data_IF_803142752723
#
_entry.id   IF_803142752723
#
_cell.length_a   1.000
_cell.length_b   1.000
_cell.length_c   1.000
_cell.angle_alpha   90.00
_cell.angle_beta   90.00
_cell.angle_gamma   90.00
#
_symmetry.space_group_name_H-M   'P 1'
#
loop_
_entity.id
_entity.type
_entity.pdbx_description
1 polymer ?
#
# COMPACT_ATOMS: atom_id res chain seq x y z
N UNK A 1 -24.21 11.14 42.79
CA UNK A 1 -24.14 9.71 43.41
C UNK A 1 -23.36 9.21 42.56
N UNK A 2 -22.14 8.84 43.08
CA UNK A 2 -20.74 8.66 42.15
C UNK A 2 -20.84 7.28 41.14
N UNK A 3 -21.02 7.51 40.29
CA UNK A 3 -20.46 6.45 39.16
C UNK A 3 -19.19 5.64 38.94
N UNK A 4 -19.16 4.53 40.07
CA UNK A 4 -18.11 3.65 39.69
C UNK A 4 -18.41 2.77 38.91
N UNK A 5 -17.74 3.13 37.47
CA UNK A 5 -17.70 2.20 36.49
C UNK A 5 -17.16 0.60 36.64
N UNK A 6 -17.96 0.03 36.67
CA UNK A 6 -17.85 -1.62 36.31
C UNK A 6 -16.78 -2.18 35.30
N UNK A 7 -16.41 -2.79 35.21
CA UNK A 7 -15.82 -3.57 33.58
C UNK A 7 -16.76 -4.02 33.54
N UNK A 8 -17.53 -4.07 32.41
CA UNK A 8 -19.02 -4.79 31.40
C UNK A 8 -18.30 -5.80 30.56
N UNK A 9 -18.21 -6.70 31.27
CA UNK A 9 -17.40 -8.34 30.94
C UNK A 9 -18.33 -8.96 29.71
N UNK A 10 -19.24 -8.57 29.65
CA UNK A 10 -20.02 -9.31 28.69
C UNK A 10 -20.30 -8.78 27.57
N UNK A 11 -20.50 -9.31 26.05
CA UNK A 11 -20.87 -8.52 24.75
C UNK A 11 -21.96 -7.95 24.54
N UNK A 12 -23.13 -9.08 25.26
CA UNK A 12 -24.94 -9.17 25.62
C UNK A 12 -24.71 -7.64 26.42
N UNK A 13 -24.58 -7.54 27.28
CA UNK A 13 -24.46 -6.52 28.61
C UNK A 13 -24.42 -4.74 27.71
N UNK A 14 -23.45 -5.09 26.99
CA UNK A 14 -23.10 -3.61 25.91
C UNK A 14 -24.14 -3.26 25.30
N UNK A 15 -24.40 -4.51 24.48
CA UNK A 15 -25.79 -3.83 23.04
C UNK A 15 -26.85 -3.65 23.25
N UNK A 16 -27.46 -4.40 25.07
CA UNK A 16 -28.24 -3.73 25.15
C UNK A 16 -28.37 -2.96 26.13
N UNK A 17 -27.74 -2.40 27.19
CA UNK A 17 -27.14 -1.30 27.55
C UNK A 17 -27.17 -0.26 27.04
N UNK A 18 -26.36 0.09 24.99
CA UNK A 18 -26.57 0.93 24.35
C UNK A 18 -27.50 1.19 23.74
N UNK A 19 -28.38 -0.10 23.08
CA UNK A 19 -29.82 0.19 23.11
C UNK A 19 -30.98 0.51 23.63
N UNK A 20 -30.65 0.61 25.21
CA UNK A 20 -31.91 1.49 25.71
C UNK A 20 -31.00 2.59 26.38
N UNK A 21 -30.06 3.36 26.18
CA UNK A 21 -29.42 4.09 26.53
C UNK A 21 -29.63 5.61 24.98
N UNK A 22 -30.03 4.34 24.42
CA UNK A 22 -30.54 5.22 22.64
C UNK A 22 -31.66 5.23 22.34
N UNK A 23 -32.25 4.42 22.55
CA UNK A 23 -33.88 4.76 22.53
C UNK A 23 -34.32 6.28 23.38
N UNK A 24 -34.07 6.56 24.28
CA UNK A 24 -34.16 7.89 25.29
C UNK A 24 -33.79 9.04 24.87
N UNK A 25 -32.59 9.10 23.72
CA UNK A 25 -31.82 10.08 22.99
C UNK A 25 -32.56 10.26 21.75
N UNK A 26 -33.82 9.67 21.15
CA UNK A 26 -34.15 9.30 19.76
C UNK A 26 -34.75 11.06 19.97
N UNK A 27 -35.17 11.42 20.90
CA UNK A 27 -36.24 12.48 21.13
C UNK A 27 -36.04 13.98 21.09
N UNK A 28 -34.47 14.32 21.31
CA UNK A 28 -33.99 15.54 20.82
C UNK A 28 -33.16 15.67 19.98
N UNK A 29 -33.86 16.40 19.24
CA UNK A 29 -33.28 17.25 17.75
C UNK A 29 -31.64 18.20 18.24
N UNK A 30 -30.99 17.97 19.59
CA UNK A 30 -29.75 18.48 19.81
C UNK A 30 -28.80 17.73 20.48
N UNK A 31 -28.35 16.73 20.37
CA UNK A 31 -27.29 15.79 20.96
C UNK A 31 -26.01 16.98 21.60
N UNK A 32 -26.08 16.46 23.21
CA UNK A 32 -25.09 17.58 23.73
C UNK A 32 -23.49 17.15 23.06
N UNK A 33 -22.29 17.69 22.95
CA UNK A 33 -21.41 17.55 22.88
C UNK A 33 -20.40 16.36 23.45
N UNK A 34 -20.81 15.93 24.80
CA UNK A 34 -20.47 14.58 25.55
C UNK A 34 -20.86 13.27 25.08
N UNK A 35 -22.35 13.25 24.24
CA UNK A 35 -22.63 12.68 23.80
C UNK A 35 -21.88 11.72 21.94
N UNK A 36 -21.25 13.16 20.97
CA UNK A 36 -20.43 13.06 19.99
C UNK A 36 -19.27 12.66 20.48
N UNK A 37 -19.07 13.22 21.51
CA UNK A 37 -17.62 11.94 22.49
C UNK A 37 -17.80 10.81 22.34
N UNK A 38 -18.80 10.29 22.90
CA UNK A 38 -18.78 8.57 23.63
C UNK A 38 -19.44 7.85 21.80
N UNK A 39 -19.92 8.70 21.07
CA UNK A 39 -20.38 8.25 19.49
C UNK A 39 -18.98 7.83 18.93
N UNK A 40 -18.11 8.97 19.03
CA UNK A 40 -16.64 8.78 18.27
C UNK A 40 -15.92 7.58 18.73
N UNK A 41 -15.71 7.81 19.80
CA UNK A 41 -14.83 6.26 20.93
C UNK A 41 -15.11 4.94 20.58
N UNK A 42 -17.20 4.97 20.57
CA UNK A 42 -17.43 3.70 20.25
C UNK A 42 -17.10 3.17 18.88
N UNK A 43 -17.72 3.81 17.81
CA UNK A 43 -17.60 3.51 16.90
C UNK A 43 -15.82 2.81 16.08
N UNK A 44 -14.42 3.45 16.75
CA UNK A 44 -13.87 2.69 16.58
C UNK A 44 -13.64 1.51 17.27
N UNK A 45 -14.39 1.56 18.61
CA UNK A 45 -13.64 0.71 19.54
C UNK A 45 -14.57 -0.48 18.87
N UNK A 46 -16.21 -0.56 18.41
CA UNK A 46 -16.51 -1.66 18.15
C UNK A 46 -16.22 -2.34 16.91
N UNK A 47 -15.41 -1.35 15.85
CA UNK A 47 -14.71 -2.09 14.33
C UNK A 47 -13.14 -3.01 15.46
N UNK A 48 -12.46 -2.62 16.33
CA UNK A 48 -11.71 -3.46 16.78
C UNK A 48 -11.88 -4.83 17.46
N UNK A 49 -13.54 -4.95 18.15
CA UNK A 49 -13.91 -5.82 18.75
C UNK A 49 -14.48 -6.77 17.91
N UNK A 50 -14.26 -6.17 16.23
CA UNK A 50 -15.40 -7.28 15.42
C UNK A 50 -17.25 -7.11 15.85
N UNK A 51 -17.57 -6.13 16.01
CA UNK A 51 -19.41 -5.74 16.48
C UNK A 51 -19.95 -5.31 15.19
N UNK A 52 -19.71 -6.01 14.60
CA UNK A 52 -20.91 -5.10 12.64
C UNK A 52 -22.18 -5.11 13.38
N UNK A 53 -23.03 -5.51 14.35
CA UNK A 53 -24.16 -5.04 14.54
C UNK A 53 -24.61 -3.51 15.17
N UNK A 54 -23.61 -3.51 16.01
CA UNK A 54 -23.11 -2.41 17.11
C UNK A 54 -22.66 -1.24 16.34
N UNK A 55 -22.02 -1.73 14.77
CA UNK A 55 -21.03 -0.12 13.47
C UNK A 55 -22.89 0.07 13.30
N UNK A 56 -23.49 -1.30 12.81
CA UNK A 56 -24.70 -0.78 12.07
C UNK A 56 -26.14 -0.08 12.73
N UNK A 57 -25.95 -0.06 14.29
CA UNK A 57 -26.86 0.78 15.21
C UNK A 57 -26.00 2.02 14.85
N UNK A 58 -24.84 2.16 15.29
CA UNK A 58 -24.28 3.77 15.71
C UNK A 58 -24.46 4.32 14.11
N UNK A 59 -24.79 3.50 12.99
CA UNK A 59 -24.47 4.80 11.95
C UNK A 59 -25.92 5.17 11.75
N UNK A 60 -27.03 4.04 11.76
CA UNK A 60 -28.28 4.08 12.15
C UNK A 60 -28.87 5.35 12.69
N UNK A 61 -27.86 5.56 13.95
CA UNK A 61 -28.54 6.90 14.86
C UNK A 61 -27.63 7.95 14.05
N UNK A 62 -27.41 7.91 13.16
CA UNK A 62 -26.70 9.49 12.32
C UNK A 62 -25.41 10.08 13.01
N UNK A 63 -24.60 8.51 13.53
CA UNK A 63 -23.16 9.11 13.49
C UNK A 63 -22.29 9.34 12.63
N UNK A 64 -21.59 10.28 12.47
CA UNK A 64 -20.42 10.48 11.69
C UNK A 64 -19.32 9.08 11.52
N UNK A 65 -19.54 8.83 9.80
CA UNK A 65 -18.40 7.76 10.22
C UNK A 65 -17.11 8.08 9.96
N UNK A 66 -17.09 9.82 9.45
CA UNK A 66 -15.38 9.66 9.21
C UNK A 66 -14.96 10.27 9.90
N UNK A 67 -15.36 10.26 11.39
CA UNK A 67 -14.66 10.97 12.76
C UNK A 67 -13.37 10.10 12.83
N UNK A 68 -12.97 10.98 13.30
CA UNK A 68 -11.38 10.72 13.57
C UNK A 68 -10.72 10.39 15.10
N UNK A 69 -10.50 9.53 15.51
CA UNK A 69 -9.98 9.33 16.90
C UNK A 69 -8.48 10.60 17.08
N UNK A 70 -7.76 10.31 18.93
CA UNK A 70 -6.48 10.80 18.71
C UNK A 70 -5.00 10.87 18.28
N UNK A 71 -4.97 9.63 16.74
CA UNK A 71 -4.63 9.26 15.93
C UNK A 71 -4.92 9.67 14.42
N UNK A 72 -5.73 10.36 14.67
CA UNK A 72 -6.32 10.75 13.31
C UNK A 72 -6.87 9.73 12.36
N UNK A 73 -6.57 8.41 13.17
CA UNK A 73 -7.59 7.13 12.42
C UNK A 73 -9.39 7.24 12.31
N UNK A 74 -9.93 7.13 11.24
CA UNK A 74 -11.34 6.49 11.30
C UNK A 74 -11.41 5.18 11.46
N UNK A 75 -12.56 5.02 11.98
CA UNK A 75 -13.36 3.99 12.52
C UNK A 75 -12.87 3.19 11.11
N UNK A 76 -13.63 3.37 9.84
CA UNK A 76 -12.47 2.51 8.60
C UNK A 76 -10.91 2.46 8.55
N UNK A 77 -10.12 2.97 9.23
CA UNK A 77 -8.76 2.63 9.02
C UNK A 77 -8.77 2.11 10.16
N UNK A 78 -9.48 1.72 11.15
CA UNK A 78 -9.35 0.82 12.47
C UNK A 78 -9.66 -0.68 11.92
N UNK A 79 -11.13 -0.46 11.04
CA UNK A 79 -11.48 -1.84 10.92
C UNK A 79 -10.49 -2.87 9.88
N UNK A 80 -10.16 -1.56 8.95
CA UNK A 80 -9.27 -2.39 7.93
C UNK A 80 -7.49 -2.84 8.72
N UNK A 81 -7.14 -2.16 9.48
CA UNK A 81 -5.89 -2.32 10.14
C UNK A 81 -6.15 -3.99 11.21
N UNK A 82 -7.08 -4.13 11.55
CA UNK A 82 -7.74 -4.78 12.85
C UNK A 82 -8.26 -6.26 12.07
N UNK A 83 -8.46 -6.41 10.51
CA UNK A 83 -9.02 -7.05 9.63
C UNK A 83 -10.37 -7.63 9.68
N UNK A 84 -10.87 -6.84 10.20
CA UNK A 84 -12.75 -6.77 10.63
C UNK A 84 -13.08 -6.46 9.42
N UNK A 85 -13.41 -7.10 7.96
CA UNK A 85 -14.10 -7.07 6.93
C UNK A 85 -15.29 -6.68 6.75
N UNK A 86 -16.46 -6.92 7.83
CA UNK A 86 -17.97 -7.18 8.04
C UNK A 86 -17.66 -5.54 8.06
N UNK A 87 -17.44 -5.26 9.43
CA UNK A 87 -17.31 -3.51 9.52
C UNK A 87 -16.49 -2.59 8.65
N UNK A 88 -15.43 -3.19 8.24
CA UNK A 88 -14.85 -2.24 7.14
C UNK A 88 -16.33 -1.88 5.62
N UNK A 89 -16.95 -3.15 5.75
CA UNK A 89 -17.93 -3.09 4.58
C UNK A 89 -19.06 -2.60 5.03
N UNK A 90 -19.63 -2.75 6.12
CA UNK A 90 -20.75 -1.74 6.49
C UNK A 90 -20.10 -0.13 6.81
N UNK A 91 -19.25 -0.01 6.60
CA UNK A 91 -18.29 1.39 6.75
C UNK A 91 -18.58 2.13 5.29
N UNK A 92 -18.15 1.15 4.67
CA UNK A 92 -17.89 1.67 2.85
C UNK A 92 -19.11 1.59 2.53
N UNK A 93 -20.28 0.52 2.85
CA UNK A 93 -21.53 0.80 1.80
C UNK A 93 -22.53 2.12 2.95
N UNK A 94 -21.76 2.82 4.11
CA UNK A 94 -22.65 4.36 5.09
C UNK A 94 -21.69 4.95 4.56
N UNK A 95 -20.79 5.28 3.02
CA UNK A 95 -19.61 6.52 2.13
C UNK A 95 -18.65 6.76 3.35
N UNK A 96 -18.56 5.94 4.16
CA UNK A 96 -17.19 6.32 5.17
C UNK A 96 -16.12 6.71 3.52
N UNK A 97 -15.28 7.72 3.69
CA UNK A 97 -14.61 8.02 2.98
C UNK A 97 -12.87 7.04 3.58
N UNK A 98 -12.39 6.42 1.92
CA UNK A 98 -11.39 5.92 2.17
C UNK A 98 -10.13 6.43 2.30
N UNK A 99 -10.21 7.66 1.69
CA UNK A 99 -9.22 8.69 1.66
C UNK A 99 -8.69 8.82 2.77
N UNK A 100 -9.20 9.24 3.88
CA UNK A 100 -8.55 9.58 5.32
C UNK A 100 -7.50 9.45 5.71
N UNK A 101 -6.66 10.22 6.05
CA UNK A 101 -4.80 9.95 6.18
C UNK A 101 -5.06 10.12 8.19
N UNK A 102 -4.61 8.86 8.71
CA UNK A 102 -4.22 8.75 9.83
C UNK A 102 -2.88 9.73 10.09
N UNK A 103 -2.26 9.66 11.60
CA UNK A 103 -1.17 10.87 12.38
C UNK A 103 -0.12 10.43 11.36
N UNK A 104 0.06 8.96 10.51
CA UNK A 104 1.22 8.74 9.86
C UNK A 104 1.24 9.30 8.09
N UNK A 105 -0.02 9.82 8.08
CA UNK A 105 -0.40 9.67 6.73
C UNK A 105 -1.11 8.41 5.85
N UNK A 106 -0.95 7.74 6.76
CA UNK A 106 -1.67 5.70 5.78
C UNK A 106 -3.16 6.16 5.71
N UNK A 107 -4.02 6.10 4.79
CA UNK A 107 -5.29 5.97 4.16
C UNK A 107 -5.17 4.17 4.45
N UNK A 108 -6.76 4.46 4.35
CA UNK A 108 -7.29 2.67 4.47
C UNK A 108 -6.18 1.43 4.11
N UNK A 109 -6.42 2.14 2.33
CA UNK A 109 -5.54 1.18 1.21
C UNK A 109 -4.33 1.05 1.69
N UNK A 110 -3.55 1.38 2.42
CA UNK A 110 -1.98 1.06 2.93
C UNK A 110 -2.48 0.23 3.90
N UNK A 111 -3.39 0.04 4.99
CA UNK A 111 -3.37 -0.61 5.83
C UNK A 111 -3.83 -2.12 5.28
N UNK A 112 -4.63 -2.37 4.33
CA UNK A 112 -4.58 -3.57 3.79
C UNK A 112 -3.86 -3.75 2.84
N UNK A 113 -2.94 -3.46 2.43
CA UNK A 113 -1.19 -3.69 1.98
C UNK A 113 -0.78 -4.06 3.27
N UNK A 114 -0.53 -3.30 4.47
CA UNK A 114 0.31 -3.94 5.23
C UNK A 114 -0.35 -5.62 5.53
N UNK A 115 -1.64 -5.55 6.00
CA UNK A 115 -2.50 -7.00 6.38
C UNK A 115 -2.56 -7.89 5.04
N UNK A 116 -2.30 -7.75 4.17
CA UNK A 116 -1.92 -8.36 2.69
C UNK A 116 -3.24 -8.37 2.30
N UNK A 117 -4.70 -8.34 2.50
CA UNK A 117 -5.98 -8.28 2.01
C UNK A 117 -6.30 -7.47 0.96
N UNK A 118 -6.08 -8.59 -0.32
CA UNK A 118 -6.55 -8.36 -1.46
C UNK A 118 -7.83 -7.57 -1.48
N UNK A 119 -8.78 -8.81 -0.85
CA UNK A 119 -10.15 -8.22 -1.14
C UNK A 119 -10.38 -7.16 -0.42
N UNK A 120 -9.90 -7.44 0.96
CA UNK A 120 -10.32 -5.78 1.49
C UNK A 120 -9.95 -4.49 0.27
N UNK A 121 -8.29 -4.82 -0.17
CA UNK A 121 -7.87 -3.73 -1.15
C UNK A 121 -8.96 -3.79 -2.53
N UNK A 122 -9.28 -4.28 -2.83
CA UNK A 122 -10.66 -4.58 -3.94
C UNK A 122 -11.74 -3.82 -3.39
N UNK A 123 -12.21 -4.07 -2.66
CA UNK A 123 -12.96 -3.55 -1.35
C UNK A 123 -13.57 -1.98 -1.42
N UNK A 124 -12.32 -1.35 -1.48
CA UNK A 124 -11.38 0.14 -0.74
C UNK A 124 -11.27 0.39 -2.51
N UNK A 125 -10.78 0.26 -2.84
CA UNK A 125 -11.14 0.54 -4.64
C UNK A 125 -12.28 0.63 -5.42
N UNK A 126 -13.25 -0.19 -4.90
CA UNK A 126 -14.31 -0.10 -5.71
C UNK A 126 -15.35 1.22 -4.99
N UNK A 127 -14.66 1.42 -3.94
CA UNK A 127 -15.20 2.86 -3.18
C UNK A 127 -14.42 3.95 -2.99
N UNK A 128 -13.83 4.29 -4.33
CA UNK A 128 -12.61 5.09 -4.64
C UNK A 128 -11.74 5.52 -3.56
N UNK A 129 -11.28 4.73 -3.53
CA UNK A 129 -9.48 4.83 -2.69
C UNK A 129 -8.60 5.25 -3.31
N UNK A 130 -8.35 6.06 -3.19
CA UNK A 130 -6.70 6.55 -4.17
C UNK A 130 -5.66 5.69 -3.93
N UNK A 131 -5.37 5.23 -5.14
CA UNK A 131 -4.44 4.09 -5.38
C UNK A 131 -3.24 4.10 -5.41
N UNK A 132 -3.19 6.08 -5.28
CA UNK A 132 -1.72 6.70 -5.50
C UNK A 132 -1.31 7.24 -4.59
N UNK A 133 -2.25 7.06 -3.53
CA UNK A 133 -1.85 8.26 -1.63
C UNK A 133 -0.64 7.73 -1.48
N UNK A 134 -0.19 9.13 -0.77
CA UNK A 134 1.28 8.71 -0.56
C UNK A 134 1.21 9.25 1.57
N UNK A 135 2.04 8.32 1.69
CA UNK A 135 2.07 8.07 3.31
C UNK A 135 3.56 9.23 3.79
N UNK A 136 3.62 9.80 4.81
CA UNK A 136 4.31 10.75 5.36
C UNK A 136 6.06 9.55 4.36
N UNK A 137 6.09 8.93 4.73
CA UNK A 137 7.17 8.23 4.04
C UNK A 137 7.27 8.26 2.44
N UNK A 138 6.44 8.74 1.56
CA UNK A 138 6.39 9.74 0.35
C UNK A 138 6.20 7.86 -0.40
N UNK A 139 5.40 6.74 0.81
CA UNK A 139 5.69 5.24 -0.26
C UNK A 139 3.79 5.61 -0.62
N UNK A 140 3.46 4.78 -1.81
CA UNK A 140 2.02 4.84 -2.41
C UNK A 140 2.31 3.04 -2.40
N UNK A 141 0.44 2.78 -2.00
CA UNK A 141 0.63 1.73 -1.57
C UNK A 141 1.11 0.77 -2.18
N UNK A 142 1.66 0.71 -3.58
CA UNK A 142 2.51 -0.48 -4.24
C UNK A 142 3.87 -0.24 -3.96
N UNK A 143 4.54 1.13 -3.88
CA UNK A 143 5.85 1.59 -3.20
C UNK A 143 6.00 0.16 -1.77
N UNK A 144 4.78 0.52 -0.81
CA UNK A 144 4.48 -0.17 0.82
C UNK A 144 4.74 -1.65 0.33
N UNK A 145 3.95 -2.25 -0.68
CA UNK A 145 3.51 -3.89 -1.10
C UNK A 145 5.22 -4.15 -1.82
N UNK A 146 5.81 -3.55 -2.53
CA UNK A 146 6.75 -4.14 -2.89
C UNK A 146 8.38 -4.11 -1.41
N UNK A 147 8.09 -2.86 -0.65
CA UNK A 147 8.90 -3.04 0.53
C UNK A 147 8.67 -3.77 1.32
N UNK A 148 7.82 -4.44 1.45
CA UNK A 148 7.18 -5.74 2.30
C UNK A 148 6.66 -6.93 1.19
N UNK A 149 7.79 -7.10 0.13
CA UNK A 149 8.05 -8.28 -0.59
C UNK A 149 6.50 -9.38 -1.07
N UNK A 150 5.16 -8.32 -0.73
CA UNK A 150 4.37 -8.63 -1.10
C UNK A 150 3.91 -9.07 -2.54
N UNK A 151 4.18 -9.95 -3.19
CA UNK A 151 4.30 -9.95 -4.65
C UNK A 151 2.60 -9.95 -4.89
N UNK A 152 1.55 -10.92 -4.26
CA UNK A 152 0.21 -10.92 -4.94
C UNK A 152 -0.30 -9.38 -4.47
N UNK A 153 -0.29 -8.66 -4.16
CA UNK A 153 -0.69 -7.42 -3.50
C UNK A 153 -0.11 -6.46 -4.55
N UNK A 154 1.80 -6.20 -5.16
CA UNK A 154 1.69 -5.61 -6.15
C UNK A 154 1.53 -5.98 -6.77
N UNK A 155 0.83 -7.40 -7.57
CA UNK A 155 0.31 -8.20 -8.80
C UNK A 155 -1.22 -7.22 -9.06
N UNK A 156 -1.92 -7.16 -8.01
CA UNK A 156 -3.26 -6.97 -7.63
C UNK A 156 -3.26 -5.75 -8.26
N UNK A 157 -2.33 -4.50 -7.34
CA UNK A 157 -2.19 -3.36 -7.31
C UNK A 157 -2.02 -2.85 -8.84
N UNK A 158 -1.25 -3.47 -9.72
CA UNK A 158 -0.94 -3.24 -10.89
C UNK A 158 -1.92 -3.30 -12.00
N UNK A 159 -2.51 -4.51 -11.70
CA UNK A 159 -3.31 -5.20 -12.70
C UNK A 159 -4.31 -3.67 -12.59
N UNK A 160 -5.01 -3.36 -11.05
CA UNK A 160 -6.08 -2.20 -10.98
C UNK A 160 -5.55 -1.13 -11.31
N UNK A 161 -4.25 -0.59 -11.73
CA UNK A 161 -3.61 0.88 -12.33
C UNK A 161 -2.97 1.23 -11.87
N UNK A 162 -2.13 0.80 -10.81
CA UNK A 162 -1.42 1.39 -10.25
C UNK A 162 -0.08 2.14 -10.78
N UNK A 163 0.39 3.16 -10.66
CA UNK A 163 1.56 3.62 -11.45
C UNK A 163 2.51 2.92 -10.91
N UNK A 164 3.65 2.32 -12.39
CA UNK A 164 4.71 1.78 -11.82
C UNK A 164 5.69 2.84 -11.58
N UNK A 165 5.79 4.08 -11.80
CA UNK A 165 6.74 5.29 -12.35
C UNK A 165 7.06 6.04 -11.01
N UNK A 166 6.64 5.44 -10.14
CA UNK A 166 6.33 6.07 -8.49
C UNK A 166 7.80 6.11 -7.75
N UNK A 167 8.29 6.74 -6.83
CA UNK A 167 9.72 6.86 -6.28
C UNK A 167 9.54 7.60 -5.15
N UNK A 168 9.72 6.78 -4.37
CA UNK A 168 10.28 7.12 -2.77
C UNK A 168 10.56 8.68 -2.24
N UNK A 169 10.89 8.88 -1.07
CA UNK A 169 12.07 10.29 -0.59
C UNK A 169 13.17 10.02 -1.04
N UNK A 170 13.80 8.87 -1.64
CA UNK A 170 14.74 8.70 -1.79
C UNK A 170 15.63 8.64 -3.06
N UNK A 171 13.72 8.57 -4.14
CA UNK A 171 13.96 8.68 -5.27
C UNK A 171 14.33 7.13 -6.06
N UNK A 172 13.88 6.35 -5.02
CA UNK A 172 14.23 4.93 -5.54
C UNK A 172 12.84 4.47 -6.95
N UNK A 173 13.04 4.24 -7.17
CA UNK A 173 11.71 3.72 -8.10
C UNK A 173 11.33 2.29 -7.27
N UNK A 174 10.04 1.81 -8.26
CA UNK A 174 9.65 0.54 -7.88
C UNK A 174 10.56 -0.33 -7.86
N UNK A 175 11.34 -0.53 -9.21
CA UNK A 175 12.18 -1.51 -9.46
C UNK A 175 13.58 -1.18 -8.65
N UNK A 176 13.77 -0.45 -8.45
CA UNK A 176 14.94 -0.62 -7.07
C UNK A 176 14.62 -1.08 -5.83
N UNK A 177 13.27 -0.31 -5.49
CA UNK A 177 13.02 -1.44 -4.13
C UNK A 177 12.45 -2.62 -4.28
N UNK A 178 11.71 -3.17 -5.47
CA UNK A 178 11.83 -4.63 -5.66
C UNK A 178 13.06 -5.40 -5.51
N UNK A 179 14.13 -4.79 -6.07
CA UNK A 179 15.58 -5.00 -6.49
C UNK A 179 16.25 -5.61 -4.76
N UNK A 180 16.03 -4.52 -4.06
CA UNK A 180 16.38 -4.53 -2.62
C UNK A 180 16.02 -5.67 -1.71
N UNK A 181 14.51 -5.50 -2.00
CA UNK A 181 13.97 -6.28 -1.11
C UNK A 181 13.69 -7.85 -1.67
N UNK A 182 14.40 -8.38 -2.91
CA UNK A 182 14.85 -9.94 -3.20
C UNK A 182 13.83 -10.37 -4.18
N UNK A 183 12.51 -9.35 -4.42
CA UNK A 183 11.55 -10.54 -4.74
C UNK A 183 11.51 -10.67 -6.06
N UNK A 184 11.88 -11.94 -6.49
CA UNK A 184 12.23 -11.96 -8.00
C UNK A 184 10.72 -12.32 -8.87
N UNK A 185 9.57 -12.83 -8.22
CA UNK A 185 8.19 -12.25 -9.08
C UNK A 185 7.73 -11.22 -9.17
N UNK A 186 8.35 -9.88 -8.29
CA UNK A 186 7.63 -8.43 -8.33
C UNK A 186 8.85 -7.93 -9.74
N UNK A 187 10.05 -8.15 -9.39
CA UNK A 187 10.69 -7.93 -10.24
C UNK A 187 10.58 -8.17 -12.00
N UNK A 188 10.05 -9.30 -11.91
CA UNK A 188 9.86 -10.16 -13.40
C UNK A 188 8.62 -9.38 -13.95
N UNK A 189 7.40 -8.80 -12.44
CA UNK A 189 6.40 -8.14 -13.12
C UNK A 189 6.86 -6.70 -13.89
N UNK A 190 7.34 -5.93 -12.90
CA UNK A 190 7.94 -4.50 -13.11
C UNK A 190 8.54 -4.61 -14.68
N UNK A 191 9.21 -5.77 -14.88
CA UNK A 191 10.04 -5.68 -16.18
C UNK A 191 9.35 -5.92 -17.22
N UNK A 192 7.88 -6.75 -17.34
CA UNK A 192 7.08 -6.94 -18.36
C UNK A 192 6.31 -6.38 -18.67
N UNK A 193 5.94 -5.36 -17.66
CA UNK A 193 5.16 -3.85 -17.67
C UNK A 193 6.12 -2.36 -18.00
N UNK A 194 7.34 -2.88 -18.26
CA UNK A 194 7.47 -1.86 -19.37
C UNK A 194 8.52 -0.54 -18.51
N UNK A 195 8.90 -0.73 -16.74
CA UNK A 195 9.44 0.18 -16.01
C UNK A 195 11.23 0.02 -16.91
N UNK A 196 11.38 1.61 -16.65
CA UNK A 196 13.09 2.39 -16.42
C UNK A 196 13.40 1.26 -15.34
N UNK A 197 14.33 0.92 -16.52
CA UNK A 197 15.71 -0.07 -15.82
C UNK A 197 16.70 0.93 -15.53
N UNK A 198 17.24 1.95 -16.50
CA UNK A 198 18.27 2.91 -16.15
C UNK A 198 17.93 4.38 -15.56
N UNK A 199 16.71 4.33 -14.65
CA UNK A 199 16.68 5.22 -13.84
C UNK A 199 17.50 5.49 -12.60
N UNK A 200 18.41 6.33 -12.18
CA UNK A 200 18.83 6.65 -10.97
C UNK A 200 18.23 6.89 -9.49
N UNK A 201 18.25 6.79 -8.57
CA UNK A 201 17.78 7.52 -7.33
C UNK A 201 18.74 8.70 -6.61
N UNK A 202 18.35 9.43 -5.92
CA UNK A 202 19.09 10.23 -5.49
C UNK A 202 20.38 10.04 -4.63
N UNK A 203 21.10 9.30 -5.16
CA UNK A 203 22.89 8.80 -4.71
C UNK A 203 23.48 8.35 -6.29
N UNK A 204 22.76 8.48 -7.13
CA UNK A 204 23.14 7.83 -8.47
C UNK A 204 23.35 6.43 -8.78
N UNK A 205 22.34 5.44 -7.43
CA UNK A 205 22.26 4.01 -8.14
C UNK A 205 20.91 3.74 -9.20
N UNK A 206 21.25 2.89 -9.58
CA UNK A 206 20.12 2.26 -10.81
C UNK A 206 19.73 0.87 -10.13
N UNK A 207 18.87 0.17 -10.74
CA UNK A 207 18.53 -0.94 -9.98
C UNK A 207 18.97 -1.94 -10.18
N UNK A 208 19.97 -2.44 -11.06
CA UNK A 208 21.45 -2.98 -10.57
C UNK A 208 21.99 -2.93 -9.81
N UNK A 209 22.79 -1.80 -9.39
CA UNK A 209 23.28 -1.30 -8.35
C UNK A 209 22.98 -2.37 -7.04
N UNK A 210 21.44 -2.16 -6.77
CA UNK A 210 20.45 -2.76 -5.92
C UNK A 210 20.85 -4.42 -5.42
N UNK A 211 20.40 -4.67 -6.74
CA UNK A 211 21.01 -6.67 -6.82
C UNK A 211 22.64 -6.75 -6.54
N UNK A 212 23.17 -6.20 -6.97
CA UNK A 212 24.89 -6.75 -6.75
C UNK A 212 25.01 -7.06 -5.25
N UNK A 213 24.47 -6.48 -4.45
CA UNK A 213 24.54 -6.35 -3.01
C UNK A 213 23.81 -7.98 -2.63
N UNK A 214 23.42 -8.73 -3.56
CA UNK A 214 22.47 -9.63 -2.92
C UNK A 214 22.33 -11.06 -3.63
N UNK A 215 23.66 -11.59 -3.55
CA UNK A 215 24.16 -13.20 -3.71
C UNK A 215 23.00 -13.92 -4.74
N UNK A 216 22.16 -14.31 -4.48
CA UNK A 216 20.97 -15.22 -5.45
C UNK A 216 20.10 -14.66 -6.29
N UNK A 217 19.58 -13.27 -6.29
CA UNK A 217 19.11 -12.81 -7.41
C UNK A 217 19.70 -12.26 -8.46
N UNK A 218 20.93 -12.33 -8.55
CA UNK A 218 21.82 -11.50 -9.66
C UNK A 218 21.97 -11.73 -10.63
N UNK A 219 22.26 -13.29 -11.15
CA UNK A 219 21.82 -13.71 -12.58
C UNK A 219 20.97 -13.62 -13.74
N UNK A 220 19.46 -13.91 -12.98
CA UNK A 220 18.30 -14.01 -13.14
C UNK A 220 17.91 -12.46 -13.39
N UNK A 221 17.85 -11.18 -12.81
CA UNK A 221 17.18 -9.99 -12.99
C UNK A 221 18.58 -9.59 -13.45
N UNK A 222 19.79 -9.90 -13.99
CA UNK A 222 20.49 -8.61 -14.62
C UNK A 222 20.28 -9.24 -16.40
N UNK A 223 19.88 -10.61 -16.47
CA UNK A 223 19.70 -11.22 -17.78
C UNK A 223 18.62 -10.93 -18.36
N UNK A 224 17.29 -11.05 -17.42
CA UNK A 224 16.21 -10.08 -17.77
C UNK A 224 16.48 -8.46 -18.33
N UNK A 225 17.48 -7.83 -17.41
CA UNK A 225 17.93 -6.40 -17.76
C UNK A 225 18.67 -6.66 -18.81
N UNK A 226 19.81 -7.42 -19.12
CA UNK A 226 19.90 -7.20 -20.57
C UNK A 226 19.33 -7.40 -21.75
N UNK A 227 18.14 -8.56 -21.71
CA UNK A 227 16.99 -8.71 -22.65
C UNK A 227 16.23 -7.69 -22.64
N UNK A 228 15.75 -6.94 -21.71
CA UNK A 228 14.90 -5.61 -22.19
C UNK A 228 15.91 -4.41 -22.36
N UNK A 229 16.74 -4.08 -22.50
CA UNK A 229 17.84 -3.25 -22.78
C UNK A 229 18.37 -3.37 -24.34
N UNK A 230 18.66 -4.73 -24.63
CA UNK A 230 18.29 -5.23 -26.15
C UNK A 230 17.29 -4.98 -27.13
N UNK A 231 16.54 -5.02 -26.19
CA UNK A 231 14.86 -4.47 -27.05
C UNK A 231 14.67 -3.22 -27.06
N UNK A 232 14.82 -2.43 -26.22
CA UNK A 232 15.10 -0.91 -26.29
C UNK A 232 16.12 -0.28 -27.31
N UNK A 233 17.16 -1.00 -27.16
CA UNK A 233 18.25 -0.21 -28.60
C UNK A 233 17.72 -1.11 -29.41
N UNK A 234 17.20 -2.14 -29.63
CA UNK A 234 16.59 -2.33 -31.19
C UNK A 234 15.24 -2.05 -31.92
N UNK A 235 14.15 -1.55 -30.41
CA UNK A 235 13.11 -1.12 -31.03
C UNK A 235 13.70 1.07 -31.05
N UNK A 236 14.79 1.21 -30.83
CA UNK A 236 15.38 2.69 -30.99
C UNK A 236 16.12 3.17 -32.23
N UNK A 237 16.64 1.72 -33.12
CA UNK A 237 17.55 2.03 -34.13
C UNK A 237 17.15 0.95 -35.12
N UNK A 238 16.43 0.94 -35.45
CA UNK A 238 15.74 -0.51 -36.46
C UNK A 238 16.76 -0.77 -37.35
N UNK A 239 17.35 -2.27 -37.74
CA UNK A 239 18.34 -2.44 -38.64
C UNK A 239 18.66 -2.19 -39.78
N UNK A 240 17.67 -0.83 -40.46
CA UNK A 240 17.62 0.15 -41.29
C UNK A 240 18.85 0.84 -40.72
N UNK A 241 18.66 1.80 -39.98
CA UNK A 241 19.78 2.52 -39.24
C UNK A 241 20.94 2.18 -39.13
N UNK A 242 21.22 1.40 -38.38
CA UNK A 242 22.15 0.66 -37.47
C UNK A 242 23.94 0.26 -38.58
N UNK A 243 23.11 0.70 -40.19
CA UNK A 243 24.35 0.47 -40.96
C UNK A 243 25.31 1.59 -40.83
N UNK A 244 25.29 2.59 -40.30
CA UNK A 244 26.52 3.82 -40.31
C UNK A 244 27.46 4.82 -38.80
N UNK A 245 26.30 3.98 -37.81
CA UNK A 245 27.10 4.74 -36.90
C UNK A 245 27.40 4.09 -35.50
N UNK A 246 28.80 4.45 -35.56
CA UNK A 246 29.65 3.27 -34.41
C UNK A 246 29.91 4.15 -32.95
N UNK A 247 29.50 5.72 -32.84
CA UNK A 247 29.79 6.06 -31.76
C UNK A 247 29.12 6.09 -30.61
N UNK A 248 27.84 6.50 -30.86
CA UNK A 248 26.61 6.27 -29.58
C UNK A 248 26.71 4.69 -29.67
N UNK A 249 26.73 3.52 -30.26
CA UNK A 249 26.93 2.42 -29.89
C UNK A 249 27.88 1.85 -28.85
N UNK A 250 29.20 2.18 -29.39
CA UNK A 250 30.15 2.15 -28.05
C UNK A 250 29.78 2.10 -27.04
N UNK A 251 29.52 3.70 -26.14
CA UNK A 251 28.74 4.28 -25.11
C UNK A 251 27.69 3.15 -24.25
N UNK A 252 26.54 2.88 -25.01
CA UNK A 252 25.55 1.87 -24.54
C UNK A 252 26.18 0.23 -24.64
N UNK A 253 27.34 0.01 -25.21
CA UNK A 253 27.85 -0.88 -24.83
C UNK A 253 28.51 -1.48 -23.69
N UNK A 254 29.29 -0.04 -23.37
CA UNK A 254 30.13 -0.30 -22.12
C UNK A 254 29.34 -0.02 -21.22
N UNK A 255 27.80 0.00 -21.20
CA UNK A 255 27.27 0.01 -20.10
C UNK A 255 26.98 -1.37 -20.23
N UNK A 256 26.46 -2.19 -21.02
CA UNK A 256 26.04 -3.29 -20.86
C UNK A 256 27.40 -4.03 -20.33
N UNK A 257 28.67 -4.15 -20.69
CA UNK A 257 30.28 -4.35 -20.36
C UNK A 257 30.66 -4.16 -18.99
N UNK A 258 29.69 -3.52 -18.29
CA UNK A 258 29.80 -3.52 -16.37
C UNK A 258 29.15 -5.15 -16.13
N UNK A 259 27.99 -5.07 -16.54
CA UNK A 259 27.14 -6.64 -16.23
C UNK A 259 27.77 -7.65 -16.73
N UNK A 260 29.09 -7.72 -17.85
CA UNK A 260 30.00 -8.89 -17.82
C UNK A 260 31.33 -9.11 -17.04
N UNK A 261 31.42 -7.78 -16.53
CA UNK A 261 32.73 -7.59 -15.58
C UNK A 261 31.78 -7.93 -14.03
N UNK A 262 30.75 -7.91 -13.74
CA UNK A 262 29.87 -8.82 -12.96
C UNK A 262 30.32 -10.61 -13.18
N UNK A 263 29.68 -11.00 -13.84
CA UNK A 263 30.11 -12.69 -14.63
C UNK A 263 31.42 -13.12 -13.96
N UNK A 264 32.26 -12.04 -14.40
CA UNK A 264 34.29 -12.35 -14.31
C UNK A 264 34.15 -11.89 -12.66
N UNK A 265 33.44 -11.90 -11.59
CA UNK A 265 34.34 -11.76 -10.38
C UNK A 265 33.50 -12.72 -9.57
N UNK A 266 32.67 -13.25 -9.92
CA UNK A 266 32.15 -14.87 -8.72
C UNK A 266 33.05 -15.59 -8.85
N UNK A 267 34.74 -15.88 -9.12
CA UNK A 267 35.41 -16.60 -9.00
C UNK A 267 36.57 -16.47 -8.00
N UNK A 268 36.57 -15.83 -7.09
CA UNK A 268 37.42 -15.72 -5.83
C UNK A 268 37.06 -16.23 -4.43
N UNK A 269 37.40 -16.67 -3.91
CA UNK A 269 36.71 -17.45 -2.39
C UNK A 269 35.89 -18.76 -1.93
N UNK A 270 36.19 -20.05 -2.39
CA UNK A 270 37.30 -20.13 -0.92
C UNK A 270 37.30 -20.09 -0.02
#
# INVERSE_FOLDING_TARGET
MSFTAAPLNSAGDRTQGLEFATQELYQLSYLPSPITFVLKTALHYECVYDQPKVVTILIKMNSDVNICDDDKSTALIKAVQFQVEECAMILLQSDADPNVMDASGNTALHYAVYSKNTCTAANLLRHKAMIEAKNKDSLTPLLLALKENNQQMAEFLVDVGASIHVTDHHGRTSLMLAAGHKSKGTVRLLLQKGVDVCSKDGSGRTALSYVVNCSDNLKEIAVAYEEKQREMFQNKYPAEVLAGKTSEEEQARLDVCEVNKLKGKNRYGQ
#
